data_IF_836988688926
#
_entry.id   IF_836988688926
#
_cell.length_a   1.000
_cell.length_b   1.000
_cell.length_c   1.000
_cell.angle_alpha   90.00
_cell.angle_beta   90.00
_cell.angle_gamma   90.00
#
_symmetry.space_group_name_H-M   'P 1'
#
loop_
_entity.id
_entity.type
_entity.pdbx_description
1 polymer ?
#
# COMPACT_ATOMS: atom_id res chain seq x y z
N UNK A 1 22.72 8.74 8.96
CA UNK A 1 24.80 9.10 8.73
C UNK A 1 25.53 8.43 10.45
N UNK A 2 24.89 8.73 11.29
CA UNK A 2 25.26 9.12 12.25
C UNK A 2 26.04 7.40 12.73
N UNK A 3 24.90 6.14 13.07
CA UNK A 3 24.60 5.33 12.79
C UNK A 3 25.79 4.19 12.10
N UNK A 4 26.21 4.79 10.77
CA UNK A 4 26.62 4.39 9.73
C UNK A 4 28.40 4.68 9.91
N UNK A 5 28.28 5.83 10.16
CA UNK A 5 29.73 6.26 10.40
C UNK A 5 30.43 5.78 11.70
N UNK A 6 29.69 5.58 12.70
CA UNK A 6 30.07 4.94 14.22
C UNK A 6 30.36 2.97 14.14
N UNK A 7 29.58 2.50 12.78
CA UNK A 7 30.04 1.32 12.79
C UNK A 7 31.05 0.70 11.66
N UNK A 8 31.15 1.87 10.52
CA UNK A 8 32.02 2.06 9.31
C UNK A 8 32.38 3.40 9.27
N UNK A 9 33.41 3.47 9.98
CA UNK A 9 34.17 5.39 10.15
C UNK A 9 34.64 5.77 8.95
N UNK A 10 35.34 4.32 8.47
CA UNK A 10 36.08 4.65 7.43
C UNK A 10 35.54 4.90 5.94
N UNK A 11 33.88 4.71 6.03
CA UNK A 11 33.25 4.75 4.67
C UNK A 11 32.71 6.35 4.16
N UNK A 12 33.34 6.60 2.84
CA UNK A 12 32.42 7.87 2.84
C UNK A 12 30.86 7.49 2.63
N UNK A 13 30.27 8.89 3.19
CA UNK A 13 29.00 8.66 2.99
C UNK A 13 28.62 9.97 2.33
N UNK A 14 27.22 9.50 1.32
CA UNK A 14 27.18 10.88 -0.02
C UNK A 14 25.55 10.52 1.16
N UNK A 15 24.67 11.67 1.09
CA UNK A 15 23.45 12.30 0.86
C UNK A 15 22.53 12.85 -0.30
N UNK A 16 21.54 11.49 -0.66
CA UNK A 16 21.15 12.12 -2.01
C UNK A 16 19.33 12.71 -1.54
N UNK A 17 18.94 13.45 -1.99
CA UNK A 17 17.67 14.28 -1.87
C UNK A 17 16.96 13.76 -3.23
N UNK A 18 15.96 13.48 -3.42
CA UNK A 18 14.96 13.64 -4.71
C UNK A 18 13.64 13.62 -4.83
N UNK A 19 12.99 14.29 -5.61
CA UNK A 19 11.67 13.89 -5.98
C UNK A 19 11.45 12.63 -6.53
N UNK A 20 10.11 12.19 -6.26
CA UNK A 20 9.61 10.87 -7.30
C UNK A 20 9.95 10.95 -8.56
N UNK A 21 9.24 11.86 -8.95
CA UNK A 21 9.64 11.41 -10.58
C UNK A 21 11.13 11.93 -11.46
N UNK A 22 12.38 11.92 -9.81
CA UNK A 22 13.54 12.29 -10.26
C UNK A 22 14.39 10.83 -9.80
N UNK A 23 13.55 10.00 -9.43
CA UNK A 23 13.76 8.99 -8.53
C UNK A 23 15.06 8.06 -9.83
N UNK A 24 14.78 8.09 -10.86
CA UNK A 24 16.20 7.51 -12.45
C UNK A 24 16.93 8.28 -12.10
N UNK A 25 16.90 9.02 -12.08
CA UNK A 25 18.41 10.31 -12.13
C UNK A 25 18.87 10.42 -11.46
N UNK A 26 18.44 9.88 -10.21
CA UNK A 26 19.22 9.62 -8.45
C UNK A 26 19.43 8.84 -8.58
N UNK A 27 19.40 7.39 -8.83
CA UNK A 27 20.18 6.08 -9.11
C UNK A 27 21.02 5.95 -9.74
N UNK A 28 21.15 6.63 -11.04
CA UNK A 28 21.95 6.76 -12.31
C UNK A 28 23.22 7.51 -11.89
N UNK A 29 23.13 8.47 -11.41
CA UNK A 29 23.90 9.53 -10.19
C UNK A 29 24.92 8.66 -9.35
N UNK A 30 24.10 7.79 -8.35
CA UNK A 30 24.94 6.92 -7.46
C UNK A 30 25.77 6.11 -7.98
N UNK A 31 25.43 5.52 -9.83
CA UNK A 31 25.58 4.76 -9.95
C UNK A 31 27.24 5.62 -10.90
N UNK A 32 26.99 6.68 -11.30
CA UNK A 32 28.16 7.39 -11.85
C UNK A 32 29.27 7.93 -10.55
N UNK A 33 28.44 8.06 -9.50
CA UNK A 33 29.59 8.49 -8.34
C UNK A 33 30.31 7.11 -7.43
N UNK A 34 30.16 5.91 -8.08
CA UNK A 34 31.04 4.97 -8.07
C UNK A 34 30.34 4.67 -6.50
N UNK A 35 28.87 4.36 -5.97
CA UNK A 35 27.91 4.15 -4.84
C UNK A 35 28.44 2.17 -4.42
N UNK A 36 29.02 2.21 -3.12
CA UNK A 36 28.85 0.71 -3.60
C UNK A 36 27.45 -0.04 -3.14
N UNK A 37 27.16 0.86 -1.72
CA UNK A 37 25.68 0.39 -1.08
C UNK A 37 24.92 1.58 -1.27
N UNK A 38 23.93 1.29 -0.64
CA UNK A 38 22.76 2.63 -0.64
C UNK A 38 21.97 1.67 0.29
N UNK A 39 21.68 2.99 1.31
CA UNK A 39 20.87 2.31 2.23
C UNK A 39 19.55 3.25 2.41
N UNK A 40 18.74 2.70 2.19
CA UNK A 40 17.19 3.29 1.64
C UNK A 40 16.39 3.22 2.48
N UNK A 41 15.54 4.32 3.08
CA UNK A 41 14.74 4.25 4.31
C UNK A 41 13.41 4.97 3.70
N UNK A 42 12.90 4.61 2.02
CA UNK A 42 12.16 4.90 1.73
C UNK A 42 10.94 3.88 1.33
N UNK A 43 9.88 4.26 1.80
CA UNK A 43 8.41 3.08 1.04
C UNK A 43 7.62 3.96 0.08
N UNK A 44 7.14 3.40 -1.11
CA UNK A 44 6.34 4.10 -1.86
C UNK A 44 4.93 2.67 -1.32
N UNK A 45 3.53 3.50 -1.39
CA UNK A 45 2.50 2.95 -0.95
C UNK A 45 1.35 2.39 -2.30
N UNK A 46 1.95 3.31 -3.38
CA UNK A 46 0.76 2.81 -4.44
C UNK A 46 1.45 1.85 -5.42
N UNK A 47 1.08 1.02 -5.93
CA UNK A 47 1.17 0.81 -7.25
C UNK A 47 1.67 -1.36 -6.54
N UNK A 48 1.64 -2.25 -7.28
CA UNK A 48 1.89 -3.54 -7.02
C UNK A 48 2.97 -3.96 -6.36
N UNK A 49 3.23 -4.97 -5.12
CA UNK A 49 4.19 -5.32 -4.07
C UNK A 49 4.59 -6.52 -5.17
N UNK A 50 4.83 -7.11 -6.06
CA UNK A 50 4.92 -8.41 -6.55
C UNK A 50 6.20 -8.26 -7.40
N UNK A 51 6.96 -6.87 -7.39
CA UNK A 51 8.14 -6.72 -8.44
C UNK A 51 8.29 -6.10 -9.66
N UNK A 52 6.93 -5.98 -9.89
CA UNK A 52 6.08 -5.06 -10.86
C UNK A 52 5.97 -3.42 -10.87
N UNK A 53 6.49 -2.84 -9.63
CA UNK A 53 6.40 -1.64 -9.22
C UNK A 53 7.24 -1.01 -9.93
N UNK A 54 7.05 0.03 -10.22
CA UNK A 54 7.89 1.00 -11.75
C UNK A 54 9.35 1.17 -11.17
N UNK A 55 9.63 1.34 -9.21
CA UNK A 55 10.89 1.37 -9.49
C UNK A 55 11.85 0.10 -9.46
N UNK A 56 10.51 -0.81 -9.28
CA UNK A 56 11.62 -2.21 -9.53
C UNK A 56 12.79 -2.17 -10.64
N UNK A 57 12.87 -1.79 -11.66
CA UNK A 57 13.60 -2.34 -13.03
C UNK A 57 14.48 -1.19 -12.83
N UNK A 58 14.75 0.17 -12.12
CA UNK A 58 15.31 0.95 -12.05
C UNK A 58 16.40 0.59 -10.73
N UNK A 59 15.59 0.30 -9.38
CA UNK A 59 16.82 -0.58 -8.69
C UNK A 59 17.41 -2.11 -9.31
N UNK A 60 16.71 -2.78 -10.19
CA UNK A 60 17.41 -3.93 -10.58
C UNK A 60 18.77 -3.84 -11.15
N UNK A 61 18.80 -2.57 -12.28
CA UNK A 61 19.52 -1.95 -13.05
C UNK A 61 20.57 -1.62 -12.38
N UNK A 62 20.56 -1.05 -11.04
CA UNK A 62 21.36 -0.63 -10.34
C UNK A 62 22.78 -2.14 -9.78
N UNK A 63 21.63 -2.56 -9.34
CA UNK A 63 22.12 -4.17 -8.21
C UNK A 63 23.15 -4.79 -9.78
N UNK A 64 22.42 -4.84 -11.21
CA UNK A 64 23.03 -5.42 -11.90
C UNK A 64 24.32 -4.59 -12.53
N UNK A 65 24.60 -3.85 -11.86
CA UNK A 65 25.98 -2.26 -12.01
C UNK A 65 26.81 -2.83 -10.84
N UNK A 66 26.00 -3.43 -9.86
CA UNK A 66 27.11 -4.06 -8.49
C UNK A 66 27.13 -3.27 -7.43
N UNK A 67 25.89 -2.53 -7.47
CA UNK A 67 25.28 -1.48 -5.86
C UNK A 67 24.51 -2.35 -5.32
N UNK A 68 24.68 -2.83 -3.83
CA UNK A 68 24.28 -3.29 -3.11
C UNK A 68 22.82 -2.55 -2.27
N UNK A 69 21.52 -2.64 -2.41
CA UNK A 69 20.25 -2.11 -1.59
C UNK A 69 19.94 -2.58 -0.56
N UNK A 70 20.49 -1.67 0.27
CA UNK A 70 19.78 -2.33 2.30
C UNK A 70 18.30 -1.11 2.00
N UNK A 71 16.99 -1.97 1.73
CA UNK A 71 15.94 -1.32 1.87
C UNK A 71 15.52 -1.95 3.34
N UNK A 72 14.55 -0.33 3.79
CA UNK A 72 13.47 -0.65 4.74
C UNK A 72 12.72 -1.65 4.79
N UNK A 73 12.17 -2.80 5.67
CA UNK A 73 10.86 -3.87 5.62
C UNK A 73 9.65 -2.77 5.74
N UNK A 74 9.45 -1.41 6.14
CA UNK A 74 8.64 -0.28 6.00
C UNK A 74 7.82 -0.78 7.36
N UNK A 75 7.08 0.04 7.67
CA UNK A 75 6.09 0.64 9.09
C UNK A 75 5.20 -0.05 9.22
N UNK A 76 4.62 -0.91 8.48
CA UNK A 76 3.01 -1.38 8.50
C UNK A 76 2.59 -2.63 8.76
N UNK A 77 3.58 -3.20 9.74
CA UNK A 77 3.35 -4.36 10.15
C UNK A 77 1.97 -5.15 10.77
N UNK A 78 2.00 -4.32 11.12
CA UNK A 78 0.05 -4.44 12.65
C UNK A 78 -0.82 -3.41 10.88
N UNK A 79 -0.43 -2.93 10.08
CA UNK A 79 -1.44 -1.82 9.73
C UNK A 79 -1.82 -2.41 7.97
N UNK A 80 -1.18 -3.58 7.58
CA UNK A 80 -1.50 -4.20 6.20
C UNK A 80 -1.97 -5.45 6.13
N UNK A 81 -3.13 -5.85 5.40
CA UNK A 81 -3.20 -7.40 5.21
C UNK A 81 -3.75 -7.54 3.80
N UNK A 82 -3.24 -9.05 3.86
CA UNK A 82 -2.90 -9.31 2.54
C UNK A 82 -4.18 -10.68 2.02
N UNK A 83 -4.55 -10.75 1.17
CA UNK A 83 -5.72 -12.26 1.04
C UNK A 83 -5.57 -12.46 -0.43
N UNK A 84 -6.65 -13.35 -1.05
CA UNK A 84 -7.02 -13.76 -2.32
C UNK A 84 -8.57 -13.19 -2.49
N UNK A 85 -8.76 -12.74 -3.49
CA UNK A 85 -9.77 -12.22 -3.67
C UNK A 85 -10.88 -12.83 -3.54
N UNK A 86 -11.47 -14.24 -2.86
CA UNK A 86 -12.71 -14.97 -2.71
C UNK A 86 -13.97 -14.21 -2.32
N UNK A 87 -14.97 -14.58 -2.99
CA UNK A 87 -16.37 -14.69 -2.49
C UNK A 87 -17.21 -16.04 -2.68
N UNK A 88 -16.81 -16.46 -1.22
CA UNK A 88 -17.49 -18.04 -0.93
C UNK A 88 -18.86 -17.69 -0.72
N UNK A 89 -19.52 -17.43 -0.64
CA UNK A 89 -21.00 -17.17 -0.62
C UNK A 89 -21.91 -16.75 -1.81
N UNK A 90 -21.06 -15.93 -2.21
CA UNK A 90 -21.43 -15.54 -3.54
C UNK A 90 -22.35 -13.76 -3.66
N UNK A 91 -22.39 -13.22 -2.28
CA UNK A 91 -22.89 -11.81 -2.28
C UNK A 91 -22.35 -10.93 -3.28
N UNK A 92 -21.44 -10.51 -3.60
CA UNK A 92 -20.12 -10.25 -3.94
C UNK A 92 -19.07 -9.16 -3.24
N UNK A 93 -19.34 -9.35 -1.59
CA UNK A 93 -17.89 -8.81 -1.12
C UNK A 93 -16.95 -10.30 -0.76
N UNK A 94 -15.47 -9.51 -1.08
CA UNK A 94 -14.68 -10.67 -0.66
C UNK A 94 -14.46 -10.69 0.82
N UNK A 95 -14.47 -12.24 1.40
CA UNK A 95 -13.60 -12.05 2.19
C UNK A 95 -12.55 -11.83 2.96
N UNK A 96 -12.34 -11.17 3.70
CA UNK A 96 -10.85 -10.84 4.35
C UNK A 96 -9.89 -12.09 5.40
N UNK A 97 -11.27 -12.44 5.88
CA UNK A 97 -10.34 -13.95 6.88
C UNK A 97 -11.59 -15.28 5.97
N UNK A 98 -10.77 -16.43 6.64
CA UNK A 98 -11.27 -17.67 6.19
C UNK A 98 -12.92 -17.81 7.15
N UNK A 99 -12.84 -17.36 7.78
CA UNK A 99 -14.21 -17.45 8.97
C UNK A 99 -15.69 -16.71 8.09
N UNK A 100 -15.18 -16.02 7.03
CA UNK A 100 -16.35 -15.33 5.94
C UNK A 100 -16.46 -13.86 6.60
N UNK A 101 -15.39 -12.83 7.41
CA UNK A 101 -15.46 -11.90 7.51
C UNK A 101 -15.08 -11.02 6.38
N UNK A 102 -16.09 -10.14 5.71
CA UNK A 102 -15.70 -9.15 4.63
C UNK A 102 -15.23 -7.94 5.60
N UNK A 103 -15.07 -7.52 6.47
CA UNK A 103 -14.62 -6.06 7.07
C UNK A 103 -13.45 -6.28 7.60
N UNK A 104 -12.74 -5.03 7.54
CA UNK A 104 -11.41 -4.95 7.93
C UNK A 104 -11.04 -3.92 8.75
N UNK A 105 -11.36 -3.86 9.90
CA UNK A 105 -11.89 -2.59 10.81
C UNK A 105 -10.28 -2.36 11.77
N UNK A 106 -10.36 -0.41 11.62
CA UNK A 106 -9.52 -0.01 11.99
C UNK A 106 -10.51 1.50 12.67
N UNK A 107 -9.76 2.24 13.80
CA UNK A 107 -9.90 3.52 14.51
C UNK A 107 -8.97 4.35 14.13
N UNK A 108 -9.83 5.49 13.98
CA UNK A 108 -9.60 7.03 14.17
C UNK A 108 -9.61 7.65 14.84
N UNK A 109 -8.68 8.17 15.34
CA UNK A 109 -8.77 9.47 16.33
C UNK A 109 -9.67 11.07 15.92
N UNK A 110 -10.54 11.85 17.19
CA UNK A 110 -10.87 12.79 16.52
C UNK A 110 -10.07 13.58 15.98
N UNK A 111 -10.37 14.07 14.76
CA UNK A 111 -9.66 15.48 13.86
C UNK A 111 -8.80 14.68 12.89
N UNK A 112 -8.33 13.05 13.02
CA UNK A 112 -7.02 12.58 12.11
C UNK A 112 -7.43 12.20 11.26
N UNK A 113 -6.97 11.53 10.04
CA UNK A 113 -7.22 11.39 8.87
C UNK A 113 -6.45 10.01 8.39
N UNK A 114 -7.79 9.14 8.10
CA UNK A 114 -6.71 7.64 7.90
C UNK A 114 -6.90 7.84 6.13
N UNK A 115 -5.44 6.96 5.65
CA UNK A 115 -5.54 6.77 4.14
C UNK A 115 -6.00 5.20 4.09
N UNK A 116 -6.55 4.70 3.25
CA UNK A 116 -6.42 3.09 3.18
C UNK A 116 -5.69 3.28 1.45
N UNK A 117 -5.16 1.93 0.92
CA UNK A 117 -4.67 1.71 0.38
C UNK A 117 -4.79 0.34 -0.04
N UNK A 118 -4.97 -0.22 -1.42
CA UNK A 118 -5.52 -1.56 -2.01
C UNK A 118 -4.50 -1.63 -2.84
N UNK A 119 -3.64 -2.68 -3.41
CA UNK A 119 -2.84 -3.12 -4.08
C UNK A 119 -3.32 -4.57 -4.47
N UNK A 120 -3.42 -5.13 -6.15
CA UNK A 120 -3.44 -5.92 -6.30
C UNK A 120 -2.55 -7.12 -7.74
N UNK A 121 -2.61 -7.79 -7.84
CA UNK A 121 -1.54 -8.63 -9.02
C UNK A 121 -2.11 -8.75 -10.42
N UNK A 122 -3.37 -9.19 -10.23
CA UNK A 122 -3.84 -9.53 -11.54
C UNK A 122 -4.56 -7.72 -12.26
N UNK A 123 -3.71 -7.11 -13.29
CA UNK A 123 -4.37 -6.12 -14.07
C UNK A 123 -5.21 -6.24 -14.74
N UNK A 124 -5.99 -7.22 -14.94
CA UNK A 124 -7.43 -7.80 -15.73
C UNK A 124 -8.23 -7.64 -14.65
N UNK A 125 -8.59 -7.81 -13.48
CA UNK A 125 -8.78 -8.08 -12.23
C UNK A 125 -9.34 -6.42 -11.78
N UNK A 126 -10.82 -6.01 -11.59
CA UNK A 126 -11.39 -4.59 -11.28
C UNK A 126 -11.76 -4.99 -9.51
N UNK A 127 -11.26 -4.55 -8.99
CA UNK A 127 -11.73 -4.20 -7.64
C UNK A 127 -11.80 -3.00 -7.08
N UNK A 128 -13.08 -2.73 -6.36
CA UNK A 128 -13.45 -1.56 -5.46
C UNK A 128 -12.71 -1.47 -4.31
N UNK A 129 -12.35 -0.77 -3.81
CA UNK A 129 -12.22 -0.63 -2.33
C UNK A 129 -13.38 0.48 -1.58
N UNK A 130 -13.92 0.10 -0.60
CA UNK A 130 -15.26 0.26 -0.04
C UNK A 130 -15.15 0.82 1.47
N UNK A 131 -15.38 1.66 1.98
CA UNK A 131 -15.37 2.28 3.41
C UNK A 131 -16.93 2.18 4.15
N UNK A 132 -16.48 1.43 5.55
CA UNK A 132 -18.01 1.70 6.46
C UNK A 132 -17.96 2.35 7.93
N UNK A 133 -18.95 3.03 8.18
CA UNK A 133 -18.76 3.11 9.36
C UNK A 133 -19.66 1.90 10.34
N UNK A 134 -18.88 2.01 11.61
CA UNK A 134 -19.25 0.50 12.26
C UNK A 134 -19.96 1.01 13.80
N UNK A 135 -19.99 2.03 13.84
CA UNK A 135 -21.38 2.83 14.48
C UNK A 135 -21.93 3.20 14.58
N UNK A 136 -22.50 3.46 13.13
CA UNK A 136 -23.83 3.46 12.72
C UNK A 136 -24.12 2.65 11.63
N UNK A 137 -25.15 1.66 12.11
CA UNK A 137 -25.75 0.42 11.34
C UNK A 137 -26.98 1.05 10.58
N UNK A 138 -27.28 0.77 9.87
CA UNK A 138 -28.65 0.95 8.86
C UNK A 138 -29.85 -0.16 9.33
N UNK A 139 -30.44 -0.21 9.05
CA UNK A 139 -32.41 -0.79 9.54
C UNK A 139 -32.17 -2.76 10.09
N UNK A 140 -31.20 -3.20 9.06
CA UNK A 140 -30.62 -4.75 9.22
C UNK A 140 -29.80 -4.80 9.80
N UNK A 141 -29.12 -3.83 10.69
CA UNK A 141 -28.23 -3.94 11.76
C UNK A 141 -26.85 -4.27 10.92
N UNK A 142 -26.62 -3.90 9.19
CA UNK A 142 -25.17 -3.86 8.93
C UNK A 142 -24.69 -2.21 9.00
N UNK A 143 -23.28 -2.22 9.02
CA UNK A 143 -22.13 -0.93 8.85
C UNK A 143 -23.10 -0.30 8.14
N UNK A 144 -23.00 1.01 8.01
CA UNK A 144 -23.55 2.44 7.12
C UNK A 144 -22.37 2.21 6.04
N UNK A 145 -22.46 1.92 4.95
CA UNK A 145 -21.47 2.20 3.77
C UNK A 145 -21.42 4.06 3.48
N UNK A 146 -20.22 4.08 3.63
CA UNK A 146 -19.38 5.94 3.84
C UNK A 146 -19.37 5.84 2.20
N UNK A 147 -18.45 5.37 1.68
CA UNK A 147 -18.45 5.72 -0.23
C UNK A 147 -17.28 4.04 -0.66
N UNK A 148 -17.33 3.86 -1.76
CA UNK A 148 -16.69 3.23 -2.54
C UNK A 148 -15.54 3.94 -3.65
N UNK A 149 -14.80 3.23 -4.07
CA UNK A 149 -13.52 3.57 -5.13
C UNK A 149 -14.69 2.91 -6.68
N UNK A 150 -14.67 4.16 -7.52
CA UNK A 150 -15.70 3.47 -8.71
C UNK A 150 -14.97 3.34 -9.76
N UNK A 151 -13.51 3.22 -9.73
CA UNK A 151 -12.53 3.51 -10.64
C UNK A 151 -12.75 2.39 -11.63
N UNK A 152 -12.54 2.11 -13.20
CA UNK A 152 -12.33 0.49 -13.62
C UNK A 152 -11.08 0.63 -14.13
N UNK A 153 -10.47 -0.33 -13.41
CA UNK A 153 -9.21 -1.02 -13.99
C UNK A 153 -8.97 -1.44 -15.01
N UNK A 154 -8.34 -0.78 -16.01
CA UNK A 154 -8.26 -1.86 -17.70
C UNK A 154 -6.87 -1.83 -17.65
N UNK A 155 -6.15 -2.46 -18.75
CA UNK A 155 -5.15 -3.10 -19.50
C UNK A 155 -4.04 -1.94 -19.68
N UNK A 156 -3.68 -2.31 -18.57
CA UNK A 156 -2.12 -0.93 -18.60
C UNK A 156 -2.25 0.62 -17.31
N UNK A 157 -3.47 0.29 -16.47
CA UNK A 157 -3.49 1.21 -15.72
C UNK A 157 -3.13 -0.18 -14.07
N UNK A 158 -2.74 0.93 -13.05
CA UNK A 158 -2.15 0.06 -11.85
C UNK A 158 -3.47 0.03 -11.61
N UNK A 159 -3.26 -1.59 -10.63
CA UNK A 159 -4.36 -2.33 -9.82
C UNK A 159 -3.92 -1.54 -8.70
N UNK A 160 -4.17 -0.62 -8.17
CA UNK A 160 -4.57 -0.08 -7.27
C UNK A 160 -6.12 0.80 -6.75
N UNK A 161 -5.91 0.79 -5.73
CA UNK A 161 -7.62 1.92 -5.37
C UNK A 161 -6.68 2.99 -3.68
N UNK A 162 -7.01 3.65 -3.32
CA UNK A 162 -7.07 4.61 -2.43
C UNK A 162 -8.34 5.28 -1.83
N UNK A 163 -8.91 5.08 -0.69
CA UNK A 163 -9.69 6.26 -0.02
C UNK A 163 -8.77 6.84 1.09
N UNK A 164 -9.77 8.04 1.29
CA UNK A 164 -8.99 9.02 2.24
C UNK A 164 -10.23 8.83 3.25
N UNK A 165 -10.09 8.49 4.63
CA UNK A 165 -11.26 9.34 5.59
C UNK A 165 -11.08 10.21 7.04
N UNK A 166 -11.41 10.85 6.85
CA UNK A 166 -11.31 12.30 8.33
C UNK A 166 -12.22 11.95 9.39
N UNK A 167 -12.09 11.50 10.50
CA UNK A 167 -12.74 11.56 11.74
C UNK A 167 -13.14 12.77 12.16
N UNK A 168 -14.52 13.29 11.73
CA UNK A 168 -14.93 14.57 12.16
C UNK A 168 -15.63 14.66 13.34
N UNK A 169 -16.08 13.50 14.17
CA UNK A 169 -16.67 13.07 15.12
C UNK A 169 -16.04 13.34 16.08
N UNK A 170 -16.49 14.10 17.65
CA UNK A 170 -16.11 14.51 18.60
C UNK A 170 -14.90 13.21 19.11
N UNK A 171 -15.13 12.19 18.95
CA UNK A 171 -14.50 10.91 19.73
C UNK A 171 -13.81 10.29 18.88
N UNK A 172 -13.07 9.28 18.87
CA UNK A 172 -12.36 8.16 18.49
C UNK A 172 -13.45 6.90 18.16
N UNK A 173 -13.62 6.85 16.55
CA UNK A 173 -14.23 6.49 16.27
C UNK A 173 -13.99 5.32 15.33
N UNK A 174 -14.67 3.81 14.65
CA UNK A 174 -14.82 2.54 14.55
C UNK A 174 -14.93 2.95 12.97
N UNK A 175 -14.11 2.05 12.08
CA UNK A 175 -14.33 1.86 10.52
C UNK A 175 -14.03 0.68 10.20
N UNK A 176 -14.52 0.26 9.17
CA UNK A 176 -14.07 -0.20 8.32
C UNK A 176 -14.26 -0.20 6.79
N UNK A 177 -12.72 -1.14 6.34
CA UNK A 177 -12.85 -1.35 4.20
C UNK A 177 -13.37 -2.84 4.54
N UNK A 178 -14.22 -2.74 2.99
CA UNK A 178 -14.16 -4.04 2.41
C UNK A 178 -13.85 -4.20 0.94
N UNK A 179 -13.95 -4.99 0.58
CA UNK A 179 -13.64 -5.21 -0.98
C UNK A 179 -14.61 -6.15 -2.15
N UNK A 180 -14.91 -5.18 -3.09
CA UNK A 180 -15.72 -5.98 -3.84
C UNK A 180 -14.85 -6.20 -5.31
N UNK A 181 -15.28 -6.79 -5.85
CA UNK A 181 -14.65 -8.01 -7.38
C UNK A 181 -15.56 -7.35 -8.40
N UNK A 182 -15.39 -6.53 -8.87
CA UNK A 182 -16.27 -6.18 -10.37
C UNK A 182 -16.38 -6.78 -11.29
N UNK A 183 -14.97 -7.32 -11.87
CA UNK A 183 -14.82 -8.56 -13.07
C UNK A 183 -13.35 -8.72 -12.93
N UNK A 184 -12.54 -9.41 -13.51
CA UNK A 184 -11.70 -10.73 -13.73
C UNK A 184 -11.48 -11.69 -12.88
N UNK A 185 -10.15 -12.80 -12.76
CA UNK A 185 -10.17 -13.64 -11.96
C UNK A 185 -9.43 -13.30 -10.30
N UNK A 186 -9.89 -14.77 -9.95
CA UNK A 186 -9.29 -14.39 -8.05
C UNK A 186 -7.58 -13.89 -8.43
N UNK A 187 -7.70 -12.72 -7.60
CA UNK A 187 -6.35 -12.51 -7.48
C UNK A 187 -5.68 -12.13 -5.85
N UNK A 188 -4.48 -12.16 -5.85
CA UNK A 188 -3.82 -11.87 -4.57
C UNK A 188 -3.97 -10.39 -4.49
N UNK A 189 -4.61 -9.90 -3.30
CA UNK A 189 -4.07 -8.31 -3.24
C UNK A 189 -3.25 -7.83 -1.63
N UNK A 190 -3.31 -7.01 -1.62
CA UNK A 190 -2.72 -5.77 0.20
C UNK A 190 -3.12 -5.01 0.17
N UNK A 191 -3.88 -4.37 1.13
CA UNK A 191 -4.10 -3.74 1.72
C UNK A 191 -3.67 -2.81 3.40
N UNK A 192 -3.42 -1.67 3.00
CA UNK A 192 -2.77 -0.93 4.30
C UNK A 192 -3.37 0.28 4.26
N UNK A 193 -3.45 0.36 5.87
CA UNK A 193 -4.08 1.55 6.88
C UNK A 193 -3.85 2.38 7.22
N UNK A 194 -2.99 3.52 7.14
CA UNK A 194 -2.42 4.37 7.86
C UNK A 194 -3.66 5.50 8.29
N UNK A 195 -4.05 5.58 9.83
CA UNK A 195 -4.57 6.06 10.72
C UNK A 195 -3.69 6.77 11.53
#
# INVERSE_FOLDING_TARGET
AEIIHDIAPDSELVAVTFADEKFAEAVAWLEFAGVDVVSFSMEWTDGPLDGTHWTAPIIQASIDAGITWVVAAGNSADKHHNGTTMDVDGDGWVEVTSGGIEHNGFMINPGDTAEISLSWNDRATDLDLCLFDMELLEDDGQPTLIECTENRQGFGELATEILTLANKTGARHHYSYGLTRRSGPETTYEARTWA
#
